data_IF_008916162419
#
_entry.id   IF_008916162419
#
_cell.length_a   1.000
_cell.length_b   1.000
_cell.length_c   1.000
_cell.angle_alpha   90.00
_cell.angle_beta   90.00
_cell.angle_gamma   90.00
#
_symmetry.space_group_name_H-M   'P 1'
#
loop_
_entity.id
_entity.type
_entity.pdbx_description
1 polymer ?
#
# COMPACT_ATOMS: atom_id res chain seq x y z
N UNK A 1 21.68 22.56 -6.12
CA UNK A 1 20.95 21.83 -6.35
C UNK A 1 19.88 20.68 -4.81
N UNK A 2 18.80 21.43 -4.97
CA UNK A 2 18.60 21.25 -3.67
C UNK A 2 16.45 20.77 -3.45
N UNK A 3 16.29 20.34 -4.80
CA UNK A 3 14.57 20.67 -4.70
C UNK A 3 13.86 19.43 -4.48
N UNK A 4 15.19 18.35 -4.38
CA UNK A 4 13.69 16.98 -3.92
C UNK A 4 13.74 16.70 -2.45
N UNK A 5 14.42 17.04 -1.45
CA UNK A 5 14.50 17.16 -0.07
C UNK A 5 13.27 17.92 0.96
N UNK A 6 12.69 19.11 -0.16
CA UNK A 6 11.73 19.88 0.03
C UNK A 6 10.80 19.54 0.35
N UNK A 7 10.41 19.22 -1.02
CA UNK A 7 9.44 18.53 -1.31
C UNK A 7 8.82 17.35 -0.61
N UNK A 8 9.65 16.24 -0.41
CA UNK A 8 9.13 15.06 0.64
C UNK A 8 8.81 15.84 2.16
N UNK A 9 9.50 16.86 2.72
CA UNK A 9 8.94 16.93 3.66
C UNK A 9 7.18 17.53 3.82
N UNK A 10 6.88 18.50 2.95
CA UNK A 10 5.74 19.20 2.53
C UNK A 10 4.77 18.08 2.23
N UNK A 11 5.18 17.18 1.33
CA UNK A 11 4.29 16.19 1.41
C UNK A 11 3.58 15.53 2.01
N UNK A 12 4.93 14.86 3.27
CA UNK A 12 4.35 14.53 4.46
C UNK A 12 4.17 15.08 5.33
N UNK A 13 3.76 16.58 5.76
CA UNK A 13 3.11 17.33 6.70
C UNK A 13 1.83 16.99 5.66
N UNK A 14 1.71 17.01 4.58
CA UNK A 14 0.23 17.47 4.13
C UNK A 14 -0.35 15.76 4.69
N UNK A 15 -0.01 15.17 4.49
CA UNK A 15 -0.56 13.55 4.82
C UNK A 15 -0.66 13.60 5.96
N UNK A 16 0.20 13.85 7.24
CA UNK A 16 -0.13 13.97 8.36
C UNK A 16 -1.49 14.80 8.71
N UNK A 17 -1.33 15.88 8.39
CA UNK A 17 -2.33 16.95 8.81
C UNK A 17 -4.00 16.36 7.99
N UNK A 18 -3.88 15.48 6.95
CA UNK A 18 -4.76 14.83 6.62
C UNK A 18 -5.41 13.27 7.13
N UNK A 19 -4.54 12.69 7.86
CA UNK A 19 -4.60 11.60 9.11
C UNK A 19 -5.11 12.09 9.50
N UNK A 20 -5.08 13.10 10.42
CA UNK A 20 -5.32 13.48 11.40
C UNK A 20 -7.05 13.71 11.50
N UNK A 21 -7.68 14.14 10.63
CA UNK A 21 -8.75 14.34 10.38
C UNK A 21 -9.46 13.57 10.15
N UNK A 22 -9.28 12.46 8.84
CA UNK A 22 -9.74 10.80 8.60
C UNK A 22 -9.22 9.79 9.68
N UNK A 23 -8.58 9.74 10.18
CA UNK A 23 -8.20 8.65 11.00
C UNK A 23 -8.11 7.46 10.39
N UNK A 24 -8.15 6.98 9.28
CA UNK A 24 -8.69 5.90 8.38
C UNK A 24 -7.44 4.64 7.31
N UNK A 25 -6.32 5.50 7.13
CA UNK A 25 -5.52 4.79 7.29
C UNK A 25 -3.90 5.59 7.89
N UNK A 26 -2.89 4.65 7.85
CA UNK A 26 -1.76 4.74 8.74
C UNK A 26 -0.85 6.19 7.64
N UNK A 27 -0.23 6.86 7.97
CA UNK A 27 0.49 8.06 7.21
C UNK A 27 1.87 7.25 6.39
N UNK A 28 2.32 6.21 6.71
CA UNK A 28 2.91 5.63 5.91
C UNK A 28 2.48 4.85 4.91
N UNK A 29 1.10 4.26 4.85
CA UNK A 29 0.05 4.00 3.50
C UNK A 29 0.61 4.58 2.67
N UNK A 30 -0.05 6.29 2.92
CA UNK A 30 -0.19 7.17 1.76
C UNK A 30 1.39 7.30 1.35
N UNK A 31 2.28 7.75 2.35
CA UNK A 31 4.08 8.04 1.84
C UNK A 31 4.41 6.62 0.81
N UNK A 32 3.85 5.24 1.02
CA UNK A 32 4.63 3.91 0.36
C UNK A 32 3.31 4.15 -0.95
N UNK A 33 1.86 4.55 -1.02
CA UNK A 33 0.99 4.70 -2.35
C UNK A 33 1.77 5.85 -3.30
N UNK A 34 2.64 6.92 -2.81
CA UNK A 34 2.86 7.94 -3.52
C UNK A 34 4.02 7.34 -4.18
N UNK A 35 5.23 6.51 -3.34
CA UNK A 35 6.29 6.10 -3.95
C UNK A 35 5.94 5.37 -4.96
N UNK A 36 5.13 3.96 -4.88
CA UNK A 36 4.96 3.48 -5.72
C UNK A 36 4.58 4.03 -7.22
N UNK A 37 3.43 4.90 -7.01
CA UNK A 37 2.52 5.49 -8.16
C UNK A 37 3.76 6.24 -8.99
N UNK A 38 4.30 7.00 -8.20
CA UNK A 38 5.73 7.51 -8.66
C UNK A 38 7.07 7.36 -9.57
N UNK A 39 7.13 6.00 -9.22
CA UNK A 39 7.96 5.00 -9.42
C UNK A 39 7.53 4.07 -10.51
N UNK A 40 6.58 3.66 -10.58
CA UNK A 40 5.64 3.08 -11.75
C UNK A 40 5.76 4.55 -12.75
N UNK A 41 5.42 5.55 -12.84
CA UNK A 41 5.42 6.53 -13.62
C UNK A 41 6.56 6.56 -14.31
N UNK A 42 7.36 6.88 -13.17
CA UNK A 42 9.06 7.11 -13.38
C UNK A 42 9.42 5.83 -14.78
N UNK A 43 9.24 4.68 -14.51
CA UNK A 43 9.60 3.17 -14.75
C UNK A 43 8.67 3.49 -16.72
N UNK A 44 7.50 4.28 -16.99
CA UNK A 44 7.42 4.57 -18.09
C UNK A 44 7.57 5.22 -19.48
N UNK A 45 8.24 4.71 -19.98
CA UNK A 45 8.79 5.70 -21.46
C UNK A 45 8.80 7.01 -21.74
N UNK A 46 7.23 7.09 -21.96
CA UNK A 46 6.18 7.85 -22.19
C UNK A 46 5.06 8.44 -20.53
N UNK A 47 5.16 9.97 -20.57
CA UNK A 47 4.30 10.17 -19.48
C UNK A 47 3.09 9.75 -19.53
N UNK A 48 2.08 8.43 -19.36
CA UNK A 48 0.67 8.60 -19.11
C UNK A 48 -0.14 8.35 -18.16
N UNK A 49 -1.34 8.41 -17.76
CA UNK A 49 -1.90 7.72 -16.65
C UNK A 49 -2.07 6.31 -16.78
N UNK A 50 -1.84 5.73 -15.95
CA UNK A 50 -1.89 4.32 -14.87
C UNK A 50 -3.36 4.33 -14.99
N UNK A 51 -3.87 2.93 -15.24
CA UNK A 51 -5.14 1.95 -15.01
C UNK A 51 -5.17 1.48 -13.44
N UNK A 52 -6.17 1.43 -13.14
CA UNK A 52 -6.28 1.42 -11.49
C UNK A 52 -5.76 -0.40 -11.66
N UNK A 53 -6.01 -1.31 -12.74
CA UNK A 53 -5.21 -2.48 -12.47
C UNK A 53 -3.62 -2.03 -12.29
N UNK A 54 -3.29 -1.53 -13.44
CA UNK A 54 -1.65 -1.13 -13.12
C UNK A 54 -1.02 -1.19 -11.88
N UNK A 55 -1.90 0.12 -11.32
CA UNK A 55 -1.17 0.83 -10.07
C UNK A 55 -1.16 -0.31 -9.27
N UNK A 56 -2.45 -0.73 -9.08
CA UNK A 56 -2.33 -2.22 -8.15
C UNK A 56 -1.56 -3.16 -8.43
N UNK A 57 -0.82 -3.62 -9.75
CA UNK A 57 -0.29 -4.93 -10.15
C UNK A 57 1.22 -4.13 -9.62
N UNK A 58 1.30 -2.94 -9.70
CA UNK A 58 2.90 -2.49 -9.66
C UNK A 58 3.16 -2.15 -8.28
N UNK A 59 2.26 -1.85 -7.48
CA UNK A 59 1.84 -1.26 -6.06
C UNK A 59 1.96 -3.37 -5.29
N UNK A 60 1.24 -4.09 -5.59
CA UNK A 60 2.02 -5.49 -4.93
C UNK A 60 2.97 -5.66 -5.55
N UNK A 61 3.57 -5.50 -6.45
CA UNK A 61 5.07 -5.87 -7.16
C UNK A 61 6.05 -5.03 -6.52
N UNK A 62 5.84 -3.76 -6.14
CA UNK A 62 7.02 -2.96 -5.17
C UNK A 62 6.62 -3.07 -3.16
N UNK A 63 5.15 -3.53 -3.18
CA UNK A 63 5.41 -4.40 -1.65
C UNK A 63 6.11 -5.74 -1.30
N UNK A 64 6.03 -6.79 -2.83
CA UNK A 64 7.45 -7.64 -2.61
C UNK A 64 8.30 -7.59 -2.49
N UNK A 65 8.69 -6.54 -3.39
CA UNK A 65 9.94 -6.19 -3.92
C UNK A 65 10.43 -5.50 -2.25
N UNK A 66 10.17 -4.98 -1.52
CA UNK A 66 10.42 -3.79 -0.32
C UNK A 66 10.35 -4.69 0.94
N UNK A 67 9.00 -5.75 1.25
CA UNK A 67 8.95 -6.41 2.38
C UNK A 67 8.47 -7.84 2.29
N UNK A 68 8.75 -8.05 1.27
CA UNK A 68 9.14 -9.95 0.75
C UNK A 68 7.99 -10.31 1.25
N UNK A 69 8.11 -11.57 1.98
CA UNK A 69 7.16 -12.49 2.69
C UNK A 69 6.40 -11.42 4.03
N UNK A 70 7.08 -10.14 4.58
CA UNK A 70 6.16 -9.48 5.30
C UNK A 70 5.01 -8.34 4.79
N UNK A 71 5.17 -8.39 3.28
CA UNK A 71 4.36 -7.71 2.68
C UNK A 71 2.69 -7.61 3.37
N UNK A 72 2.66 -9.28 3.93
CA UNK A 72 0.74 -9.21 3.79
C UNK A 72 0.60 -8.61 5.51
N UNK A 73 1.67 -8.55 6.37
CA UNK A 73 1.66 -8.12 7.69
C UNK A 73 1.70 -6.74 7.71
N UNK A 74 2.35 -5.68 6.72
CA UNK A 74 2.71 -4.53 6.41
C UNK A 74 1.05 -3.94 6.02
N UNK A 75 0.80 -4.48 5.24
CA UNK A 75 -0.58 -4.07 4.18
C UNK A 75 -1.83 -4.05 5.64
N UNK A 76 -1.67 -5.12 6.29
CA UNK A 76 -2.57 -5.21 7.64
C UNK A 76 -2.30 -4.17 8.47
N UNK A 77 -0.93 -3.73 8.83
CA UNK A 77 -1.01 -2.84 9.71
C UNK A 77 -1.43 -1.22 9.26
N UNK A 78 -1.18 -1.52 8.09
CA UNK A 78 -2.38 0.03 7.38
C UNK A 78 -3.51 0.06 7.31
N UNK A 79 -4.31 -1.18 7.69
CA UNK A 79 -5.70 -1.77 7.96
C UNK A 79 -6.30 -0.96 5.74
N UNK A 80 -5.54 -1.98 5.11
CA UNK A 80 -6.10 -2.01 3.57
C UNK A 80 -6.15 -3.36 3.67
N UNK A 81 -7.14 -3.52 2.85
CA UNK A 81 -7.83 -4.75 3.33
C UNK A 81 -8.19 -5.39 1.30
N UNK A 82 -8.66 -4.20 0.93
CA UNK A 82 -9.46 -4.33 -0.77
C UNK A 82 -8.23 -3.57 -1.26
N UNK A 83 -8.44 -4.07 -3.18
CA UNK A 83 -8.18 -2.29 -3.99
C UNK A 83 -9.38 -1.15 -3.74
N UNK A 84 -10.24 -1.33 -3.40
CA UNK A 84 -10.90 -0.09 -2.93
C UNK A 84 -10.53 0.79 -1.92
N UNK A 85 -9.90 0.05 -1.02
CA UNK A 85 -8.86 0.91 -0.26
C UNK A 85 -7.75 1.96 -0.52
N UNK A 86 -7.01 1.23 -1.51
CA UNK A 86 -5.61 1.80 -2.37
C UNK A 86 -6.28 2.79 -2.88
N UNK A 87 -7.86 2.51 -4.04
CA UNK A 87 -8.64 3.53 -4.89
C UNK A 87 -8.69 4.60 -3.42
N UNK A 88 -8.93 4.71 -2.73
CA UNK A 88 -9.85 5.71 -1.53
C UNK A 88 -8.20 6.02 -0.93
N UNK A 89 -7.19 5.62 -0.93
CA UNK A 89 -5.87 6.74 -0.63
C UNK A 89 -5.20 7.66 -1.43
N UNK A 90 -5.34 7.07 -3.09
CA UNK A 90 -5.08 7.44 -4.56
C UNK A 90 -5.85 8.78 -4.32
N UNK A 91 -7.11 8.41 -4.48
CA UNK A 91 -8.35 9.85 -4.60
C UNK A 91 -7.86 10.44 -3.42
N UNK A 92 -7.76 10.62 -2.05
CA UNK A 92 -7.26 11.37 -1.23
C UNK A 92 -6.37 12.23 -1.23
N UNK A 93 -4.91 11.60 -2.02
CA UNK A 93 -3.51 11.98 -2.44
C UNK A 93 -3.55 13.18 -3.67
N UNK A 94 -4.84 12.38 -5.03
CA UNK A 94 -5.61 13.72 -5.73
C UNK A 94 -6.36 14.90 -5.61
N UNK A 95 -6.56 14.43 -3.97
CA UNK A 95 -7.67 15.87 -4.05
C UNK A 95 -6.47 16.78 -2.96
N UNK A 96 -5.22 16.62 -2.18
CA UNK A 96 -4.49 16.77 -1.52
C UNK A 96 -3.53 17.21 -3.02
N UNK A 97 -3.56 17.20 -4.11
CA UNK A 97 -2.40 17.60 -5.34
C UNK A 97 -1.27 17.11 -5.35
N UNK A 98 -1.46 15.88 -4.50
CA UNK A 98 -0.11 15.16 -4.50
C UNK A 98 0.33 14.49 -5.43
N UNK A 99 -0.92 13.65 -5.86
CA UNK A 99 -1.25 12.97 -7.10
C UNK A 99 -1.58 13.64 -8.31
N UNK A 100 -1.59 13.26 -9.79
CA UNK A 100 -2.49 13.36 -10.17
C UNK A 100 -3.39 12.49 -11.46
N UNK A 101 -4.54 12.81 -11.18
CA UNK A 101 -5.11 11.42 -12.24
C UNK A 101 -6.05 12.10 -13.02
N UNK A 102 -6.59 11.29 -14.01
CA UNK A 102 -7.52 11.53 -14.92
C UNK A 102 -8.94 11.90 -15.05
N UNK A 103 -9.45 13.16 -15.14
CA UNK A 103 -10.78 13.32 -15.25
C UNK A 103 -11.74 12.27 -15.42
N UNK A 104 -11.02 11.32 -16.40
CA UNK A 104 -12.29 10.11 -16.04
C UNK A 104 -11.88 8.92 -15.45
N UNK A 105 -10.72 9.12 -14.51
CA UNK A 105 -10.59 8.24 -13.16
C UNK A 105 -11.46 8.15 -12.27
N UNK A 106 -12.24 6.85 -12.11
CA UNK A 106 -12.81 7.22 -10.67
C UNK A 106 -12.56 6.25 -9.88
N UNK A 107 -13.00 6.30 -8.25
CA UNK A 107 -12.86 5.60 -7.46
C UNK A 107 -13.33 3.67 -7.87
N UNK A 108 -14.78 4.06 -8.23
CA UNK A 108 -15.03 2.57 -9.01
C UNK A 108 -14.43 1.65 -9.58
N UNK A 109 -13.40 2.44 -10.20
CA UNK A 109 -12.29 1.52 -11.01
C UNK A 109 -11.69 0.58 -10.27
N UNK A 110 -11.52 0.97 -8.97
CA UNK A 110 -10.35 0.10 -7.94
C UNK A 110 -11.72 -0.72 -7.23
N UNK A 111 -13.16 -1.01 -7.48
CA UNK A 111 -13.74 -1.71 -7.01
C UNK A 111 -13.88 -3.17 -7.91
N UNK A 112 -12.34 -3.44 -7.88
CA UNK A 112 -12.29 -4.62 -8.46
C UNK A 112 -12.00 -6.02 -7.69
N UNK A 113 -12.39 -7.34 -7.78
CA UNK A 113 -12.18 -8.15 -6.95
C UNK A 113 -10.30 -8.45 -7.31
N UNK A 114 -9.54 -7.75 -6.55
CA UNK A 114 -8.06 -7.98 -6.02
C UNK A 114 -7.49 -8.22 -4.99
N UNK A 115 -6.77 -9.51 -4.73
CA UNK A 115 -6.30 -9.66 -3.77
C UNK A 115 -4.73 -9.13 -3.86
N UNK A 116 -4.46 -8.54 -2.56
CA UNK A 116 -2.93 -8.60 -3.31
C UNK A 116 -2.55 -9.44 -2.46
N UNK A 117 -2.58 -10.55 -0.95
CA UNK A 117 -1.80 -11.07 -0.62
C UNK A 117 -2.55 -12.14 -0.31
N UNK A 118 -2.61 -13.50 0.31
CA UNK A 118 -3.43 -14.57 0.38
C UNK A 118 -4.19 -14.31 1.93
N UNK A 119 -4.95 -14.14 2.24
CA UNK A 119 -5.13 -14.19 4.10
C UNK A 119 -4.30 -14.64 4.59
N UNK A 120 -3.62 -14.40 5.55
CA UNK A 120 -3.05 -15.56 6.14
C UNK A 120 -3.73 -16.18 7.58
N UNK A 121 -4.09 -17.48 6.59
CA UNK A 121 -4.81 -18.48 7.50
C UNK A 121 -3.84 -18.79 8.77
N UNK A 122 -4.43 -17.81 9.60
CA UNK A 122 -3.42 -18.60 11.16
C UNK A 122 -4.12 -19.75 11.13
N UNK A 123 -4.02 -21.17 10.42
CA UNK A 123 -3.97 -22.32 10.81
C UNK A 123 -2.29 -22.38 12.01
N UNK A 124 -2.75 -21.34 13.54
CA UNK A 124 -2.23 -22.54 14.35
C UNK A 124 -2.82 -23.60 14.54
N UNK A 125 -2.46 -24.61 14.12
CA UNK A 125 -2.91 -26.27 14.44
C UNK A 125 -1.64 -26.14 15.62
N UNK A 126 -2.14 -25.57 16.64
CA UNK A 126 -1.56 -25.95 17.87
C UNK A 126 -1.92 -27.53 18.16
N UNK A 127 -1.28 -28.34 17.23
CA UNK A 127 -1.37 -29.48 17.64
C UNK A 127 0.32 -29.84 18.87
N UNK A 128 0.49 -29.52 19.95
CA UNK A 128 1.57 -29.56 20.72
C UNK A 128 1.40 -31.28 20.71
N UNK A 129 1.99 -31.39 20.08
CA UNK A 129 2.47 -32.85 19.88
C UNK A 129 2.79 -33.33 21.78
N UNK A 130 2.66 -34.21 22.32
CA UNK A 130 3.09 -34.43 23.66
C UNK A 130 4.58 -34.95 23.41
N UNK A 131 5.34 -34.22 23.09
CA UNK A 131 6.75 -34.93 23.60
C UNK A 131 7.56 -35.19 25.04
N UNK A 132 6.75 -35.99 24.92
CA UNK A 132 7.46 -36.70 26.33
C UNK A 132 8.73 -36.96 26.69
N UNK A 133 9.70 -36.27 27.07
CA UNK A 133 11.00 -35.79 27.43
C UNK A 133 11.49 -37.44 28.16
N UNK A 134 12.24 -38.64 27.19
CA UNK A 134 12.90 -39.28 27.58
C UNK A 134 13.20 -38.71 29.14
N UNK A 135 13.04 -39.47 30.31
CA UNK A 135 13.88 -39.38 31.48
C UNK A 135 15.45 -40.35 31.40
N UNK A 136 16.32 -39.05 31.42
CA UNK A 136 17.77 -39.85 31.56
C UNK A 136 18.06 -40.54 32.82
N UNK A 137 18.46 -41.56 32.88
CA UNK A 137 19.18 -42.44 33.78
C UNK A 137 20.43 -42.52 33.48
#
# INVERSE_FOLDING_TARGET
MGTTMQNYSDTRRRIEDFCQQRNKYKPDAYEFVTQSVTGQVNRLQKPRHLSALEVLQGMQSDLKEQFGPLAPVVIDEWQIKTASDIGEIVFDLITMNILSASPEDKRSDFDIDFTFFPARTSTRQASCINMEIPKID
#
